data_IF_927870516586
#
_entry.id   IF_927870516586
#
_cell.length_a   1.000
_cell.length_b   1.000
_cell.length_c   1.000
_cell.angle_alpha   90.00
_cell.angle_beta   90.00
_cell.angle_gamma   90.00
#
_symmetry.space_group_name_H-M   'P 1'
#
loop_
_entity.id
_entity.type
_entity.pdbx_description
1 polymer ?
#
# COMPACT_ATOMS: atom_id res chain seq x y z
N UNK A 1 -19.57 45.95 -41.95
CA UNK A 1 -18.21 45.60 -42.85
C UNK A 1 -17.52 44.88 -40.70
N UNK A 2 -17.61 43.96 -40.87
CA UNK A 2 -17.28 43.18 -39.17
C UNK A 2 -15.85 42.14 -39.60
N UNK A 3 -15.29 43.29 -38.10
CA UNK A 3 -13.63 43.01 -38.32
C UNK A 3 -13.32 41.38 -37.47
N UNK A 4 -13.24 40.27 -37.95
CA UNK A 4 -12.72 39.22 -37.81
C UNK A 4 -11.68 39.05 -36.68
N UNK A 5 -12.02 38.53 -35.26
CA UNK A 5 -11.36 38.57 -34.28
C UNK A 5 -10.02 37.60 -34.37
N UNK A 6 -8.47 37.85 -34.49
CA UNK A 6 -7.29 37.54 -34.74
C UNK A 6 -6.94 36.50 -33.07
N UNK A 7 -6.81 35.39 -33.99
CA UNK A 7 -6.33 34.12 -32.98
C UNK A 7 -4.85 34.27 -32.23
N UNK A 8 -4.50 34.76 -31.54
CA UNK A 8 -3.61 34.80 -30.69
C UNK A 8 -2.56 33.48 -30.64
N UNK A 9 -1.72 32.95 -31.58
CA UNK A 9 -0.86 32.14 -30.97
C UNK A 9 -0.08 31.96 -29.61
N UNK A 10 -0.25 30.68 -28.99
CA UNK A 10 -0.03 30.25 -27.73
C UNK A 10 1.49 30.14 -28.25
N UNK A 11 2.72 30.78 -28.33
CA UNK A 11 3.81 30.58 -27.78
C UNK A 11 4.14 29.30 -27.47
N UNK A 12 4.52 28.60 -27.94
CA UNK A 12 5.38 26.96 -27.24
C UNK A 12 6.31 27.57 -26.20
N UNK A 13 6.14 27.34 -25.01
CA UNK A 13 7.04 26.80 -24.23
C UNK A 13 8.85 26.27 -24.41
N UNK A 14 9.85 27.17 -24.39
CA UNK A 14 11.26 26.97 -24.63
C UNK A 14 10.86 25.35 -23.44
N UNK A 15 11.69 24.28 -24.16
CA UNK A 15 12.14 23.34 -23.13
C UNK A 15 12.68 23.91 -21.77
N UNK A 16 12.46 23.30 -20.90
CA UNK A 16 13.82 23.59 -19.37
C UNK A 16 14.99 23.33 -19.56
N UNK A 17 16.23 24.22 -20.06
CA UNK A 17 17.52 23.36 -19.86
C UNK A 17 17.50 22.11 -19.04
N UNK A 18 17.90 21.45 -19.81
CA UNK A 18 18.49 20.01 -19.10
C UNK A 18 19.63 20.60 -18.21
N UNK A 19 19.60 20.08 -16.56
CA UNK A 19 20.13 20.24 -16.00
C UNK A 19 21.58 19.72 -15.91
N UNK A 20 23.09 20.30 -16.44
CA UNK A 20 24.14 20.01 -16.12
C UNK A 20 24.93 19.19 -15.20
N UNK A 21 25.04 17.82 -15.22
CA UNK A 21 25.52 17.24 -13.78
C UNK A 21 26.90 17.34 -13.42
N UNK A 22 27.18 18.27 -12.26
CA UNK A 22 28.62 19.02 -12.34
C UNK A 22 29.62 17.88 -11.52
N UNK A 23 28.79 17.25 -10.59
CA UNK A 23 29.97 16.62 -9.74
C UNK A 23 28.76 15.03 -8.83
N UNK A 24 29.10 13.89 -8.38
CA UNK A 24 29.14 12.78 -7.98
C UNK A 24 27.44 12.99 -7.41
N UNK A 25 27.45 14.02 -6.39
CA UNK A 25 25.89 14.40 -6.02
C UNK A 25 25.18 14.92 -6.75
N UNK A 26 25.29 15.54 -7.20
CA UNK A 26 24.12 15.88 -8.96
C UNK A 26 24.13 14.65 -9.63
N UNK A 27 24.63 13.87 -9.47
CA UNK A 27 24.27 11.99 -10.12
C UNK A 27 23.70 11.40 -9.17
N UNK A 28 23.58 11.39 -8.17
CA UNK A 28 22.87 10.64 -6.80
C UNK A 28 21.94 11.31 -6.63
N UNK A 29 21.84 12.48 -5.86
CA UNK A 29 20.91 13.53 -5.28
C UNK A 29 19.99 13.73 -6.09
N UNK A 30 18.44 13.75 -5.90
CA UNK A 30 17.36 14.03 -6.92
C UNK A 30 17.60 15.58 -7.07
N UNK A 31 17.75 16.23 -8.32
CA UNK A 31 18.10 18.12 -8.38
C UNK A 31 16.43 18.55 -8.12
N UNK A 32 15.87 18.03 -7.76
CA UNK A 32 14.13 18.69 -7.08
C UNK A 32 12.84 17.55 -6.36
N UNK A 33 12.84 17.78 -5.00
CA UNK A 33 11.44 16.69 -4.15
C UNK A 33 11.31 18.05 -3.81
N UNK A 34 10.09 17.93 -3.90
CA UNK A 34 9.18 18.38 -3.93
C UNK A 34 7.39 17.55 -3.49
N UNK A 35 6.72 17.42 -2.30
CA UNK A 35 5.78 16.78 -2.11
C UNK A 35 4.50 18.15 -1.80
N UNK A 36 3.35 17.25 -2.98
CA UNK A 36 2.36 18.04 -2.92
C UNK A 36 0.92 16.84 -1.89
N UNK A 37 -0.11 17.53 -1.78
CA UNK A 37 -1.13 16.86 -1.37
C UNK A 37 -1.28 15.41 -1.65
N UNK A 38 -1.70 15.07 -2.94
CA UNK A 38 -1.40 13.79 -3.80
C UNK A 38 -0.39 13.30 -4.45
N UNK A 39 0.63 14.02 -4.76
CA UNK A 39 1.40 13.20 -5.50
C UNK A 39 2.73 14.07 -5.10
N UNK A 40 3.94 13.34 -5.40
CA UNK A 40 5.39 14.43 -5.31
C UNK A 40 6.12 13.88 -6.58
N UNK A 41 7.00 14.86 -6.33
CA UNK A 41 8.11 15.32 -7.92
C UNK A 41 9.07 15.20 -7.44
N UNK A 42 10.05 14.62 -8.06
CA UNK A 42 11.62 13.66 -7.46
C UNK A 42 11.98 13.70 -8.71
N UNK A 43 12.89 14.77 -8.47
CA UNK A 43 14.07 14.39 -9.93
C UNK A 43 13.39 14.54 -11.21
N UNK A 44 12.32 15.32 -11.31
CA UNK A 44 11.51 15.38 -12.68
C UNK A 44 10.47 14.15 -13.08
N UNK A 45 10.46 13.25 -12.06
CA UNK A 45 9.63 12.16 -11.43
C UNK A 45 8.24 12.29 -11.13
N UNK A 46 7.03 11.84 -11.08
CA UNK A 46 5.93 12.32 -10.85
C UNK A 46 5.33 10.84 -9.70
N UNK A 47 5.47 10.91 -8.85
CA UNK A 47 5.35 9.56 -7.73
C UNK A 47 4.08 9.99 -6.97
N UNK A 48 2.83 8.64 -6.41
CA UNK A 48 1.80 9.09 -5.70
C UNK A 48 1.86 7.35 -5.18
N UNK A 49 2.24 7.42 -3.50
CA UNK A 49 2.36 6.54 -2.51
C UNK A 49 0.91 6.22 -2.26
N UNK A 50 1.14 4.80 -1.96
CA UNK A 50 -0.39 3.99 -1.19
C UNK A 50 -0.14 3.20 -0.14
N UNK A 51 -0.72 2.49 0.83
CA UNK A 51 -0.77 1.49 1.74
C UNK A 51 -1.75 0.62 1.25
N UNK A 52 -1.08 -0.77 1.73
CA UNK A 52 -2.07 -1.69 1.92
C UNK A 52 -3.07 -1.51 3.67
N UNK A 53 -4.31 -2.00 3.21
CA UNK A 53 -5.49 -1.80 4.23
C UNK A 53 -5.96 -3.19 4.35
N UNK A 54 -6.27 -3.54 3.66
CA UNK A 54 -7.48 -4.90 3.34
C UNK A 54 -6.88 -5.98 2.90
N UNK A 55 -6.90 -6.89 3.32
CA UNK A 55 -6.60 -8.34 2.41
C UNK A 55 -7.58 -8.84 2.41
N UNK A 56 -7.62 -10.17 1.35
CA UNK A 56 -8.60 -11.49 0.89
C UNK A 56 -8.50 -12.33 2.71
N UNK A 57 -9.84 -12.71 2.78
CA UNK A 57 -9.60 -13.66 3.67
C UNK A 57 -9.27 -14.78 3.44
N UNK A 58 -9.36 -15.43 2.25
CA UNK A 58 -8.55 -16.58 1.45
C UNK A 58 -8.28 -16.10 0.14
N UNK A 59 -7.48 -16.86 -0.32
CA UNK A 59 -7.10 -16.74 -1.62
C UNK A 59 -6.17 -17.93 -2.09
N UNK A 60 -6.83 -18.74 -3.07
CA UNK A 60 -6.05 -19.32 -4.10
C UNK A 60 -4.89 -19.10 -5.24
N UNK A 61 -5.08 -17.88 -4.98
CA UNK A 61 -3.31 -17.26 -5.90
C UNK A 61 -2.64 -17.24 -5.07
N UNK A 62 -1.21 -17.42 -5.59
CA UNK A 62 -0.19 -17.52 -5.08
C UNK A 62 0.75 -16.00 -6.07
N UNK A 63 1.60 -15.68 -5.12
CA UNK A 63 2.27 -14.07 -5.33
C UNK A 63 0.79 -12.52 -5.54
N UNK A 64 0.39 -12.41 -4.97
CA UNK A 64 -0.87 -11.88 -5.12
C UNK A 64 -0.34 -10.49 -5.60
N UNK A 65 0.57 -10.18 -5.22
CA UNK A 65 1.29 -8.83 -5.66
C UNK A 65 2.34 -8.97 -6.92
N UNK A 66 2.56 -10.31 -7.76
CA UNK A 66 3.14 -10.18 -8.81
C UNK A 66 2.97 -9.31 -10.42
N UNK A 67 1.43 -9.45 -10.48
CA UNK A 67 1.00 -8.37 -11.63
C UNK A 67 1.46 -6.70 -11.12
N UNK A 68 1.77 -6.54 -9.78
CA UNK A 68 1.92 -5.34 -9.57
C UNK A 68 3.37 -5.02 -9.42
N UNK A 69 4.27 -5.96 -9.62
CA UNK A 69 5.65 -5.66 -9.83
C UNK A 69 6.39 -6.05 -10.72
N UNK A 70 5.29 -6.46 -11.43
CA UNK A 70 6.08 -6.63 -13.13
C UNK A 70 5.45 -5.17 -14.08
N UNK A 71 4.65 -3.98 -13.45
CA UNK A 71 4.33 -3.02 -14.01
C UNK A 71 5.79 -1.69 -14.10
N UNK A 72 6.48 -1.73 -14.81
CA UNK A 72 7.02 -0.38 -14.90
C UNK A 72 6.33 0.44 -14.65
N UNK A 73 7.20 1.60 -13.51
CA UNK A 73 7.05 2.94 -12.33
C UNK A 73 5.88 2.34 -11.14
N UNK A 74 6.55 0.72 -10.71
CA UNK A 74 5.35 0.36 -9.88
C UNK A 74 7.04 -0.09 -8.73
N UNK A 75 6.71 0.70 -7.41
CA UNK A 75 7.46 -0.16 -6.43
C UNK A 75 6.92 -0.47 -5.49
N UNK A 76 7.25 -1.90 -5.19
CA UNK A 76 6.56 -2.50 -3.86
C UNK A 76 7.47 -2.81 -2.49
N UNK A 77 7.41 -2.51 -1.85
CA UNK A 77 8.05 -2.44 -0.14
C UNK A 77 6.89 -3.09 0.97
N UNK A 78 7.85 -4.24 0.84
CA UNK A 78 6.97 -5.43 2.08
C UNK A 78 7.74 -5.08 3.30
N UNK A 79 7.28 -4.53 4.22
CA UNK A 79 7.88 -4.89 5.65
C UNK A 79 7.28 -6.10 6.68
N UNK A 80 7.92 -6.92 6.69
CA UNK A 80 7.61 -8.23 7.73
C UNK A 80 8.65 -8.49 9.19
N UNK A 81 7.35 -7.90 10.25
CA UNK A 81 8.24 -8.44 11.63
C UNK A 81 7.66 -9.22 12.41
N UNK A 82 8.56 -10.47 12.52
CA UNK A 82 7.65 -11.53 13.50
C UNK A 82 6.97 -10.84 15.05
N UNK A 83 6.12 -11.53 15.28
CA UNK A 83 4.91 -11.08 16.24
C UNK A 83 5.90 -12.03 17.14
N UNK A 84 5.85 -11.44 18.91
CA UNK A 84 6.36 -12.13 19.75
C UNK A 84 5.58 -13.15 20.31
N UNK A 85 6.04 -13.86 21.13
CA UNK A 85 5.03 -15.09 21.72
C UNK A 85 3.99 -14.34 22.69
N UNK A 86 4.45 -13.52 23.56
CA UNK A 86 4.04 -12.43 24.34
C UNK A 86 2.85 -11.76 23.50
N UNK A 87 3.38 -10.92 22.36
CA UNK A 87 2.02 -10.12 21.67
C UNK A 87 1.19 -10.91 21.09
N UNK A 88 1.53 -11.88 20.23
CA UNK A 88 0.37 -12.98 19.71
C UNK A 88 -0.34 -13.58 21.22
N UNK A 89 -0.59 -13.77 22.13
CA UNK A 89 -1.25 -13.94 23.22
C UNK A 89 -2.01 -12.94 23.05
N UNK A 90 -1.37 -11.60 23.82
CA UNK A 90 -2.28 -10.69 23.72
C UNK A 90 -3.28 -10.13 22.09
N UNK A 91 -2.94 -10.36 21.46
CA UNK A 91 -3.53 -10.10 20.01
C UNK A 91 -4.70 -11.37 20.03
N UNK A 92 -4.39 -12.49 20.30
CA UNK A 92 -5.71 -14.04 20.63
C UNK A 92 -6.59 -13.29 21.50
N UNK A 93 -6.15 -13.02 22.57
CA UNK A 93 -6.83 -12.61 23.97
C UNK A 93 -7.99 -11.33 23.22
N UNK A 94 -7.25 -10.14 22.42
CA UNK A 94 -8.53 -9.52 22.45
C UNK A 94 -8.83 -9.30 20.59
N UNK A 95 -8.61 -10.14 20.67
CA UNK A 95 -9.67 -10.56 19.28
C UNK A 95 -10.94 -11.67 19.92
N UNK A 96 -10.25 -12.62 20.44
CA UNK A 96 -11.21 -13.27 21.56
C UNK A 96 -12.61 -12.00 22.37
N UNK A 97 -12.00 -11.48 22.86
CA UNK A 97 -12.86 -10.58 23.82
C UNK A 97 -13.12 -9.77 22.82
N UNK A 98 -12.75 -9.10 21.92
CA UNK A 98 -13.69 -8.06 21.02
C UNK A 98 -14.71 -8.86 20.14
N UNK A 99 -14.87 -9.66 19.91
CA UNK A 99 -16.31 -10.76 19.35
C UNK A 99 -16.88 -10.97 20.43
N UNK A 100 -16.58 -11.33 21.91
CA UNK A 100 -17.25 -11.60 22.80
C UNK A 100 -18.12 -10.21 23.43
N UNK A 101 -17.31 -9.02 23.09
CA UNK A 101 -18.53 -8.17 23.71
C UNK A 101 -18.89 -7.53 22.83
N UNK A 102 -18.99 -7.75 21.47
CA UNK A 102 -19.90 -7.49 20.39
C UNK A 102 -20.98 -8.76 20.21
N UNK A 103 -20.94 -9.81 20.35
CA UNK A 103 -21.82 -10.62 20.78
C UNK A 103 -22.87 -10.15 21.61
N UNK A 104 -22.23 -9.78 22.94
CA UNK A 104 -23.51 -9.28 23.97
C UNK A 104 -24.15 -7.75 24.20
N UNK A 105 -23.59 -7.13 23.10
CA UNK A 105 -24.28 -5.62 22.93
C UNK A 105 -24.67 -5.53 21.56
N UNK A 106 -25.19 -6.48 21.09
CA UNK A 106 -26.21 -6.51 19.53
C UNK A 106 -27.08 -7.16 20.20
N UNK A 107 -28.69 -6.12 19.68
CA UNK A 107 -29.53 -6.48 19.43
C UNK A 107 -30.06 -6.82 17.81
N UNK A 108 -29.10 -7.15 17.30
CA UNK A 108 -29.67 -7.51 15.16
C UNK A 108 -28.90 -8.91 15.32
N UNK A 109 -29.72 -9.80 14.67
CA UNK A 109 -29.45 -11.08 14.59
C UNK A 109 -28.74 -11.59 14.14
N UNK A 110 -27.90 -10.62 12.84
CA UNK A 110 -27.10 -10.85 11.48
C UNK A 110 -25.79 -10.08 12.05
N UNK A 111 -25.96 -8.99 12.97
CA UNK A 111 -24.37 -8.79 13.47
C UNK A 111 -24.21 -10.01 14.62
N UNK A 112 -25.08 -10.18 15.78
CA UNK A 112 -24.58 -11.46 16.02
C UNK A 112 -23.93 -12.45 15.49
N UNK A 113 -24.89 -13.50 14.43
CA UNK A 113 -24.23 -14.09 13.55
C UNK A 113 -23.07 -13.87 13.01
N UNK A 114 -22.69 -12.85 12.17
CA UNK A 114 -21.64 -12.37 11.73
C UNK A 114 -20.36 -12.78 13.58
N UNK A 115 -20.63 -11.80 14.40
CA UNK A 115 -19.80 -12.43 15.43
C UNK A 115 -19.38 -13.65 15.80
N UNK A 116 -20.43 -14.59 15.64
CA UNK A 116 -20.29 -16.27 16.03
C UNK A 116 -19.05 -16.36 14.71
N UNK A 117 -19.39 -16.41 13.55
CA UNK A 117 -18.69 -16.74 12.76
C UNK A 117 -17.49 -15.91 12.15
N UNK A 118 -17.01 -15.31 12.99
CA UNK A 118 -15.82 -14.21 13.25
C UNK A 118 -14.96 -15.45 14.65
N UNK A 119 -15.76 -15.65 15.62
CA UNK A 119 -15.16 -16.10 16.73
C UNK A 119 -14.58 -17.72 16.12
N UNK A 120 -15.49 -18.44 15.12
CA UNK A 120 -15.44 -20.05 14.33
C UNK A 120 -13.45 -19.75 13.99
N UNK A 121 -13.80 -18.67 12.72
CA UNK A 121 -12.51 -18.53 12.28
C UNK A 121 -11.52 -18.20 12.67
N UNK A 122 -11.41 -17.21 14.07
CA UNK A 122 -10.30 -17.08 14.83
C UNK A 122 -9.95 -18.35 15.50
N UNK A 123 -10.88 -19.20 16.05
CA UNK A 123 -10.38 -20.48 16.82
C UNK A 123 -9.63 -21.21 15.28
N UNK A 124 -10.68 -21.52 14.63
CA UNK A 124 -9.81 -21.73 13.25
C UNK A 124 -8.51 -21.79 13.08
N UNK A 125 -8.47 -20.78 12.93
CA UNK A 125 -7.19 -20.22 12.30
C UNK A 125 -5.73 -20.45 13.65
N UNK A 126 -6.09 -20.17 14.80
CA UNK A 126 -5.73 -20.33 16.34
C UNK A 126 -4.81 -22.20 16.19
N UNK A 127 -5.92 -22.68 16.00
CA UNK A 127 -6.08 -24.03 15.75
C UNK A 127 -4.67 -24.45 14.60
N UNK A 128 -5.33 -24.12 13.71
CA UNK A 128 -4.40 -24.39 12.32
C UNK A 128 -2.56 -23.65 12.44
N UNK A 129 -2.22 -22.42 13.46
CA UNK A 129 -1.29 -22.08 13.29
C UNK A 129 -0.63 -23.54 14.27
N UNK A 130 -1.11 -23.25 15.30
CA UNK A 130 -0.59 -24.11 16.52
C UNK A 130 -0.11 -25.91 15.88
N UNK A 131 -1.08 -26.32 15.26
CA UNK A 131 -0.76 -27.62 14.02
C UNK A 131 0.38 -27.41 13.41
N UNK A 132 0.35 -26.22 12.88
CA UNK A 132 1.09 -26.20 11.47
C UNK A 132 2.52 -25.49 11.80
N UNK A 133 2.30 -24.90 13.57
CA UNK A 133 3.65 -24.30 13.76
C UNK A 133 3.89 -22.86 12.90
N UNK A 134 3.10 -22.48 12.17
CA UNK A 134 2.80 -21.37 11.84
C UNK A 134 3.38 -19.74 12.41
N UNK A 135 3.78 -19.13 12.36
CA UNK A 135 4.36 -18.09 13.21
C UNK A 135 3.88 -16.91 12.45
N UNK A 136 2.92 -15.37 13.57
CA UNK A 136 2.16 -14.57 13.16
C UNK A 136 3.67 -13.99 13.00
N UNK A 137 3.24 -12.76 11.61
CA UNK A 137 4.14 -11.71 11.40
C UNK A 137 3.41 -10.34 11.42
N UNK A 138 3.74 -8.92 12.08
CA UNK A 138 3.47 -7.84 11.73
C UNK A 138 3.88 -7.67 10.22
N UNK A 139 2.66 -7.34 9.25
CA UNK A 139 3.12 -6.73 7.75
C UNK A 139 2.64 -5.70 7.50
N UNK A 140 2.93 -4.92 6.66
CA UNK A 140 3.01 -3.73 6.12
C UNK A 140 3.38 -3.40 4.60
N UNK A 141 2.46 -3.08 3.59
CA UNK A 141 2.66 -3.02 2.14
C UNK A 141 2.67 -1.98 1.86
N UNK A 142 3.69 -1.26 0.99
CA UNK A 142 3.89 0.23 1.17
C UNK A 142 3.81 0.14 -0.74
N UNK A 143 3.79 0.95 -1.60
CA UNK A 143 3.39 0.83 -3.13
C UNK A 143 3.91 2.58 -3.57
N UNK A 144 4.36 2.76 -4.12
CA UNK A 144 5.46 3.71 -4.89
C UNK A 144 5.05 3.72 -6.53
N UNK A 145 3.75 4.67 -7.10
CA UNK A 145 3.78 4.30 -8.46
C UNK A 145 4.35 5.90 -9.31
N UNK A 146 5.17 5.96 -10.27
CA UNK A 146 6.12 6.85 -11.05
C UNK A 146 5.90 6.57 -12.11
N UNK A 147 5.17 8.03 -12.88
CA UNK A 147 5.38 8.62 -14.18
C UNK A 147 5.90 9.52 -14.37
N UNK A 148 6.70 9.56 -15.70
CA UNK A 148 7.52 11.09 -16.34
C UNK A 148 5.84 12.07 -16.17
N UNK A 149 5.04 11.75 -16.28
CA UNK A 149 4.05 12.87 -16.35
C UNK A 149 2.83 12.97 -15.24
N UNK A 150 2.48 13.62 -15.26
CA UNK A 150 0.77 13.64 -14.53
C UNK A 150 -0.11 12.86 -14.78
N UNK A 151 -0.23 12.95 -16.09
CA UNK A 151 -1.52 11.79 -16.70
C UNK A 151 -0.92 10.93 -17.19
N UNK A 152 0.08 10.29 -16.98
CA UNK A 152 0.91 8.83 -16.61
C UNK A 152 0.51 8.30 -15.38
N UNK A 153 0.66 9.13 -14.59
CA UNK A 153 0.47 8.81 -13.52
C UNK A 153 -0.62 8.48 -12.45
N UNK A 154 -1.69 9.46 -13.45
CA UNK A 154 -3.11 8.97 -12.71
C UNK A 154 -3.79 7.65 -13.76
N UNK A 155 -2.85 7.46 -14.82
CA UNK A 155 -3.55 6.47 -15.64
C UNK A 155 -2.75 5.13 -14.92
N UNK A 156 -1.61 5.11 -14.54
CA UNK A 156 -1.34 4.42 -14.13
C UNK A 156 -1.26 4.00 -12.36
N UNK A 157 -2.15 4.63 -11.60
CA UNK A 157 -2.53 4.81 -10.27
C UNK A 157 -4.00 3.98 -10.44
N UNK A 158 -4.76 4.42 -11.44
CA UNK A 158 -6.47 3.52 -12.05
C UNK A 158 -5.69 2.16 -11.88
N UNK A 159 -4.77 1.94 -12.86
CA UNK A 159 -4.46 0.55 -13.70
C UNK A 159 -4.43 -0.31 -12.57
N UNK A 160 -3.26 0.33 -11.00
CA UNK A 160 -3.12 -0.09 -10.09
C UNK A 160 -4.15 -0.70 -9.06
N UNK A 161 -4.87 0.22 -8.74
CA UNK A 161 -6.61 0.30 -8.00
C UNK A 161 -7.33 -0.94 -8.80
N UNK A 162 -7.40 -1.01 -9.87
CA UNK A 162 -7.88 -2.64 -10.49
C UNK A 162 -7.46 -3.59 -10.22
N UNK A 163 -6.01 -3.37 -10.47
CA UNK A 163 -5.38 -4.84 -10.47
C UNK A 163 -5.30 -5.47 -8.58
N UNK A 164 -5.50 -3.95 -8.01
CA UNK A 164 -5.61 -4.28 -6.35
C UNK A 164 -7.51 -4.91 -6.01
N UNK A 165 -8.30 -4.11 -6.41
CA UNK A 165 -9.59 -4.78 -6.86
C UNK A 165 -9.64 -6.06 -7.02
N UNK A 166 -9.00 -6.49 -8.38
CA UNK A 166 -9.01 -8.10 -8.91
C UNK A 166 -8.54 -9.15 -7.29
N UNK A 167 -7.15 -8.27 -7.31
CA UNK A 167 -6.91 -9.24 -6.12
C UNK A 167 -7.42 -9.17 -4.85
N UNK A 168 -8.66 -8.57 -4.84
CA UNK A 168 -9.35 -8.78 -2.87
C UNK A 168 -8.76 -8.06 -2.14
N UNK A 169 -7.59 -7.25 -2.85
CA UNK A 169 -7.08 -6.09 -1.95
C UNK A 169 -7.29 -4.53 -1.66
N UNK A 170 -7.11 -3.92 -0.72
CA UNK A 170 -7.63 -2.55 -0.77
C UNK A 170 -6.53 -1.60 -0.03
N UNK A 171 -5.95 -0.33 -1.01
CA UNK A 171 -5.23 0.59 -0.39
C UNK A 171 -6.05 1.98 -0.23
N UNK A 172 -5.10 2.33 0.62
CA UNK A 172 -5.30 3.97 0.99
C UNK A 172 -4.44 4.45 0.31
N UNK A 173 -4.60 5.87 -0.30
CA UNK A 173 -4.16 6.75 -1.26
C UNK A 173 -3.25 7.69 0.42
N UNK A 174 -2.07 7.77 0.37
CA UNK A 174 -1.28 8.65 1.29
C UNK A 174 -1.96 10.06 1.08
N UNK A 175 -3.16 10.48 0.85
CA UNK A 175 -2.69 12.03 0.90
C UNK A 175 -2.22 12.79 1.94
N UNK A 176 -1.58 14.20 1.89
CA UNK A 176 -1.34 14.78 2.35
C UNK A 176 0.04 14.26 3.41
N UNK A 177 0.43 12.36 3.08
CA UNK A 177 1.56 12.33 3.84
C UNK A 177 2.64 11.20 2.83
N UNK A 178 2.39 12.29 1.67
CA UNK A 178 3.15 12.11 0.42
C UNK A 178 5.12 11.99 0.34
N UNK A 179 5.33 12.78 1.72
CA UNK A 179 6.49 12.25 2.41
C UNK A 179 6.99 11.05 3.24
N UNK A 180 5.92 10.64 4.11
CA UNK A 180 6.16 9.88 4.78
C UNK A 180 5.78 8.27 3.73
N UNK A 181 4.70 8.32 2.82
CA UNK A 181 4.78 7.97 1.88
C UNK A 181 6.12 7.03 1.06
N UNK A 182 6.90 8.45 0.56
CA UNK A 182 8.36 8.41 -0.01
C UNK A 182 9.11 7.24 0.84
N UNK A 183 9.11 7.80 2.20
CA UNK A 183 10.18 7.36 3.02
C UNK A 183 9.94 5.73 3.75
N UNK A 184 8.18 5.68 3.55
CA UNK A 184 8.23 3.97 3.54
C UNK A 184 8.25 2.72 2.43
N UNK A 185 7.96 3.68 1.27
CA UNK A 185 8.09 2.85 0.02
C UNK A 185 9.34 3.00 -0.38
N UNK A 186 10.72 3.31 -0.10
CA UNK A 186 11.85 3.53 -0.76
C UNK A 186 13.01 3.30 0.02
N UNK A 187 12.93 3.39 1.49
CA UNK A 187 14.20 3.00 2.60
C UNK A 187 13.60 2.04 3.49
N UNK A 188 14.76 0.85 2.77
CA UNK A 188 14.21 -0.35 3.12
C UNK A 188 14.61 -0.50 4.90
N UNK A 189 13.68 -1.32 5.67
CA UNK A 189 13.80 -1.02 7.17
C UNK A 189 12.93 0.10 8.04
N UNK A 190 12.73 1.06 7.14
CA UNK A 190 12.11 2.07 7.78
C UNK A 190 10.17 2.43 7.64
N UNK A 191 9.37 1.98 8.17
CA UNK A 191 7.87 2.28 8.13
C UNK A 191 7.55 3.81 9.32
N UNK A 192 7.49 4.57 8.15
CA UNK A 192 7.34 6.28 8.73
C UNK A 192 6.08 6.08 9.70
N UNK A 193 4.77 5.48 9.35
CA UNK A 193 3.16 5.22 9.72
C UNK A 193 3.58 3.92 11.17
N UNK A 194 4.31 3.60 11.16
CA UNK A 194 4.56 2.33 12.46
C UNK A 194 3.68 1.74 12.31
N UNK A 195 3.10 0.86 13.38
CA UNK A 195 1.06 0.14 13.56
C UNK A 195 0.18 0.26 12.63
N UNK A 196 0.36 1.86 12.50
CA UNK A 196 -1.04 2.04 11.46
C UNK A 196 -1.36 1.51 10.54
N UNK A 197 -0.55 1.08 9.35
CA UNK A 197 -1.26 0.19 7.97
C UNK A 197 -0.17 -1.45 8.41
N UNK A 198 -0.19 -1.60 9.79
CA UNK A 198 0.64 -3.29 9.99
C UNK A 198 -0.82 -4.17 10.45
N UNK A 199 -0.51 -5.12 9.73
CA UNK A 199 -1.44 -6.02 9.60
C UNK A 199 -0.83 -7.94 10.23
N UNK A 200 -1.49 -8.25 11.15
CA UNK A 200 -0.94 -9.46 11.69
C UNK A 200 -1.49 -10.21 10.83
N UNK A 201 -0.96 -11.26 9.99
CA UNK A 201 -1.18 -12.11 9.35
C UNK A 201 -0.32 -13.59 9.30
N UNK A 202 -0.56 -14.90 9.38
CA UNK A 202 0.19 -15.70 9.36
C UNK A 202 1.61 -15.64 8.33
N UNK A 203 2.27 -16.40 8.64
CA UNK A 203 3.57 -16.33 7.53
C UNK A 203 3.47 -16.83 6.51
N UNK A 204 2.73 -18.03 5.96
CA UNK A 204 2.36 -18.69 4.57
C UNK A 204 1.29 -17.34 3.96
N UNK A 205 0.45 -16.71 4.33
CA UNK A 205 -0.42 -15.71 3.81
C UNK A 205 1.20 -14.82 3.96
N UNK A 206 1.58 -14.39 4.50
CA UNK A 206 2.73 -13.32 3.60
C UNK A 206 3.40 -13.61 2.84
N UNK A 207 3.83 -14.79 3.09
CA UNK A 207 4.64 -15.39 1.49
C UNK A 207 3.84 -15.41 0.22
N UNK A 208 2.97 -15.18 -0.18
CA UNK A 208 1.60 -15.51 -0.80
C UNK A 208 1.44 -14.06 -0.99
N UNK A 209 2.37 -12.47 -0.42
CA UNK A 209 1.80 -11.14 -0.78
C UNK A 209 3.57 -11.15 -2.19
N UNK A 210 4.26 -12.11 -1.69
CA UNK A 210 5.72 -11.89 -2.53
C UNK A 210 5.57 -11.70 -3.99
N UNK A 211 5.87 -10.92 -4.86
CA UNK A 211 5.76 -11.18 -5.90
C UNK A 211 6.72 -12.07 -6.54
N UNK A 212 7.78 -12.35 -6.10
CA UNK A 212 8.78 -13.80 -6.36
C UNK A 212 7.91 -15.21 -6.38
N UNK A 213 8.32 -15.97 -7.25
CA UNK A 213 8.04 -17.65 -7.47
C UNK A 213 9.61 -18.06 -7.85
#
# INVERSE_FOLDING_TARGET
>A
MAKKPQKKKKAAAKPAPVPQIKDFLDMTAPSVVKFNTDHAVIGGVYHTFMALRGYPTSTEELALLRHLGEKNGVNLQIYARQVTPAEEKQIIQNASNKNRFGRANTNDLQQAVAAENDLQDVAALVTQMHRNREPLVHCAVFIDISAPDLEGLRTLKDQVAAELVRAKLSADPLLLRQREGFLSANLAGYNAFGPQYERVLPAGSVANLYPCN
#
